data_IF_309346582857
#
_entry.id   IF_309346582857
#
_cell.length_a   1.000
_cell.length_b   1.000
_cell.length_c   1.000
_cell.angle_alpha   90.00
_cell.angle_beta   90.00
_cell.angle_gamma   90.00
#
_symmetry.space_group_name_H-M   'P 1'
#
loop_
_entity.id
_entity.type
_entity.pdbx_description
1 polymer ?
#
# COMPACT_ATOMS: atom_id res chain seq x y z
N UNK A 1 24.16 25.05 2.34
CA UNK A 1 22.57 24.68 1.97
C UNK A 1 22.69 23.26 2.63
N UNK A 2 21.82 23.18 3.56
CA UNK A 2 21.34 21.87 4.48
C UNK A 2 20.55 21.46 2.84
N UNK A 3 20.91 20.02 2.59
CA UNK A 3 20.52 18.92 2.04
C UNK A 3 18.84 18.67 2.78
N UNK A 4 17.84 19.43 2.62
CA UNK A 4 16.30 18.56 3.31
C UNK A 4 16.09 17.40 2.86
N UNK A 5 16.40 16.35 4.31
CA UNK A 5 16.28 15.01 3.95
C UNK A 5 14.89 14.85 4.05
N UNK A 6 14.13 14.66 2.22
CA UNK A 6 12.86 13.86 2.26
C UNK A 6 12.44 12.47 3.18
N UNK A 7 11.31 13.12 3.87
CA UNK A 7 10.75 12.41 5.25
C UNK A 7 10.21 11.02 4.54
N UNK A 8 11.08 9.97 4.04
CA UNK A 8 10.77 8.72 3.74
C UNK A 8 10.71 7.96 4.66
N UNK A 9 9.54 7.05 5.03
CA UNK A 9 9.91 5.94 6.19
C UNK A 9 9.47 4.95 5.46
N UNK A 10 10.83 4.10 5.70
CA UNK A 10 10.76 2.43 4.98
C UNK A 10 9.83 1.48 5.65
N UNK A 11 8.73 0.69 5.73
CA UNK A 11 7.66 0.30 6.74
C UNK A 11 7.67 -1.42 5.94
N UNK A 12 7.55 -2.28 6.63
CA UNK A 12 7.31 -3.75 6.19
C UNK A 12 5.80 -3.71 7.15
N UNK A 13 4.79 -4.73 6.37
CA UNK A 13 3.39 -5.25 7.45
C UNK A 13 3.65 -6.78 8.07
N UNK A 14 4.20 -7.48 8.27
CA UNK A 14 3.88 -8.66 8.97
C UNK A 14 2.62 -9.26 9.81
N UNK A 15 2.01 -10.18 9.29
CA UNK A 15 0.96 -10.92 10.21
C UNK A 15 0.79 -12.17 10.04
N UNK A 16 -0.10 -13.17 11.11
CA UNK A 16 -0.53 -14.64 10.58
C UNK A 16 -1.69 -14.47 9.25
N UNK A 17 -1.33 -16.04 8.80
CA UNK A 17 -2.48 -16.30 7.49
C UNK A 17 -3.72 -15.50 8.17
N UNK A 18 -4.89 -15.03 7.46
CA UNK A 18 -6.12 -14.64 7.88
C UNK A 18 -6.12 -12.94 8.57
N UNK A 19 -5.28 -12.55 8.71
CA UNK A 19 -4.64 -11.29 9.60
C UNK A 19 -5.08 -10.13 8.82
N UNK A 20 -5.59 -10.31 7.47
CA UNK A 20 -6.05 -9.31 5.86
C UNK A 20 -4.46 -8.05 6.11
N UNK A 21 -3.41 -8.54 6.10
CA UNK A 21 -2.18 -7.98 5.81
C UNK A 21 -2.84 -7.06 4.15
N UNK A 22 -3.29 -7.66 3.31
CA UNK A 22 -3.49 -7.21 2.10
C UNK A 22 -4.50 -6.34 2.25
N UNK A 23 -6.05 -6.42 3.02
CA UNK A 23 -6.37 -5.51 2.97
C UNK A 23 -6.01 -4.16 3.60
N UNK A 24 -5.30 -3.79 4.58
CA UNK A 24 -4.48 -2.84 5.66
C UNK A 24 -3.62 -2.47 4.00
N UNK A 25 -3.11 -2.96 3.54
CA UNK A 25 -2.45 -2.91 2.33
C UNK A 25 -2.92 -1.93 1.32
N UNK A 26 -4.28 -2.52 0.79
CA UNK A 26 -5.09 -1.92 0.11
C UNK A 26 -5.76 -0.23 0.59
N UNK A 27 -5.83 -0.48 1.99
CA UNK A 27 -6.43 0.46 2.42
C UNK A 27 -5.75 1.85 2.24
N UNK A 28 -4.15 1.25 2.70
CA UNK A 28 -3.53 2.31 2.79
C UNK A 28 -2.85 3.40 1.24
N UNK A 29 -2.95 2.45 0.47
CA UNK A 29 -3.09 2.61 -0.88
C UNK A 29 -4.06 3.58 -1.70
N UNK A 30 -5.37 3.36 -1.19
CA UNK A 30 -6.68 3.78 -1.27
C UNK A 30 -6.39 5.26 -0.88
N UNK A 31 -5.84 5.02 0.48
CA UNK A 31 -5.51 6.71 1.47
C UNK A 31 -4.78 7.75 0.84
N UNK A 32 -3.83 7.13 0.55
CA UNK A 32 -2.94 8.06 -0.46
C UNK A 32 -2.76 8.49 -1.32
N UNK A 33 -4.25 8.62 -2.16
CA UNK A 33 -4.21 9.32 -3.45
C UNK A 33 -3.63 8.75 -4.52
N UNK A 34 -2.88 7.62 -4.90
CA UNK A 34 -1.94 7.43 -5.95
C UNK A 34 -3.00 6.94 -6.86
N UNK A 35 -4.31 6.78 -7.30
CA UNK A 35 -5.08 6.00 -8.12
C UNK A 35 -5.75 7.17 -8.43
N UNK A 36 -6.67 7.32 -9.79
CA UNK A 36 -7.32 8.41 -10.41
C UNK A 36 -8.74 8.05 -9.62
N UNK A 37 -9.40 9.00 -9.95
CA UNK A 37 -10.82 9.65 -9.35
C UNK A 37 -11.90 8.39 -10.16
N UNK A 38 -11.05 7.93 -11.70
CA UNK A 38 -12.24 6.92 -12.25
C UNK A 38 -11.21 5.66 -12.52
N UNK A 39 -10.00 5.26 -11.96
CA UNK A 39 -9.26 4.40 -11.91
C UNK A 39 -10.16 3.01 -11.22
N UNK A 40 -10.58 2.08 -11.78
CA UNK A 40 -10.65 0.68 -11.59
C UNK A 40 -9.37 0.31 -10.68
N UNK A 41 -9.73 0.47 -9.41
CA UNK A 41 -8.36 -0.04 -8.39
C UNK A 41 -9.05 -1.91 -8.16
N UNK A 42 -8.14 -3.18 -8.62
CA UNK A 42 -8.59 -4.16 -8.31
C UNK A 42 -8.25 -4.17 -6.65
N UNK A 43 -9.37 -5.35 -6.07
CA UNK A 43 -9.02 -5.56 -4.76
C UNK A 43 -7.55 -6.52 -4.54
N UNK A 44 -6.61 -6.66 -3.41
CA UNK A 44 -5.75 -7.28 -3.52
C UNK A 44 -4.55 -6.81 -4.47
N UNK A 45 -4.45 -5.52 -4.28
CA UNK A 45 -3.53 -4.59 -5.71
C UNK A 45 -1.90 -4.90 -5.55
N UNK A 46 -1.49 -5.50 -4.49
CA UNK A 46 0.14 -5.77 -4.42
C UNK A 46 0.07 -7.72 -4.90
N UNK A 47 -0.88 -8.30 -4.34
CA UNK A 47 -0.91 -9.89 -4.77
C UNK A 47 -0.72 -9.82 -5.74
N UNK A 48 0.45 -10.51 -6.28
CA UNK A 48 1.08 -11.09 -7.90
C UNK A 48 0.93 -12.35 -8.03
N UNK A 49 0.19 -13.50 -7.20
CA UNK A 49 0.17 -14.77 -7.57
C UNK A 49 -1.63 -15.17 -7.43
N UNK A 50 -1.85 -15.43 -8.26
CA UNK A 50 -3.38 -16.28 -8.33
C UNK A 50 -2.86 -17.38 -7.12
N UNK A 51 -3.50 -17.30 -6.07
CA UNK A 51 -3.84 -18.01 -4.50
C UNK A 51 -3.89 -19.98 -5.20
#
# INVERSE_FOLDING_TARGET
MSAQQKAIRNIAIIAHVDHGKTTLVDSLLAQSGIFRDNEAVPTCVMDSNDL
#
